data_IF_327484888679
#
_entry.id   IF_327484888679
#
_cell.length_a   1.000
_cell.length_b   1.000
_cell.length_c   1.000
_cell.angle_alpha   90.00
_cell.angle_beta   90.00
_cell.angle_gamma   90.00
#
_symmetry.space_group_name_H-M   'P 1'
#
loop_
_entity.id
_entity.type
_entity.pdbx_description
1 polymer ?
#
# COMPACT_ATOMS: atom_id res chain seq x y z
N UNK A 1 2.82 4.70 2.70
CA UNK A 1 3.92 5.49 2.99
C UNK A 1 4.66 6.01 1.88
N UNK A 2 5.80 6.91 2.18
CA UNK A 2 6.37 7.97 1.11
C UNK A 2 7.46 6.54 0.20
N UNK A 3 7.07 6.54 -1.07
CA UNK A 3 8.33 6.08 -2.01
C UNK A 3 8.89 7.00 -1.90
N UNK A 4 10.71 6.68 -3.18
CA UNK A 4 11.86 7.02 -3.19
C UNK A 4 11.46 7.50 -5.16
N UNK A 5 11.35 8.63 -5.03
CA UNK A 5 11.66 9.17 -6.44
C UNK A 5 13.00 9.79 -6.99
N UNK A 6 13.15 9.07 -8.01
CA UNK A 6 14.33 9.39 -8.40
C UNK A 6 14.48 9.69 -10.15
N UNK A 7 13.38 10.72 -11.07
CA UNK A 7 13.19 10.76 -12.42
C UNK A 7 14.29 10.80 -13.32
N UNK A 8 15.42 10.80 -12.84
CA UNK A 8 16.47 10.55 -14.18
C UNK A 8 16.63 9.03 -13.80
N UNK A 9 15.63 8.09 -13.11
CA UNK A 9 16.28 6.69 -13.62
C UNK A 9 14.89 5.90 -13.84
N UNK A 10 13.91 6.55 -14.05
CA UNK A 10 12.57 6.16 -14.06
C UNK A 10 12.65 6.60 -16.21
N UNK A 11 11.78 5.68 -17.10
CA UNK A 11 11.28 5.56 -17.96
C UNK A 11 10.56 6.56 -18.62
N UNK A 12 10.39 6.62 -19.56
CA UNK A 12 9.56 7.99 -20.32
C UNK A 12 8.18 7.59 -20.15
N UNK A 13 7.67 6.66 -20.33
CA UNK A 13 6.25 6.41 -20.03
C UNK A 13 5.66 6.08 -18.76
N UNK A 14 6.63 6.00 -17.63
CA UNK A 14 6.17 6.45 -15.91
C UNK A 14 6.05 7.89 -15.88
N UNK A 15 5.94 8.81 -16.50
CA UNK A 15 5.51 10.49 -16.17
C UNK A 15 4.20 10.22 -17.80
N UNK A 16 3.52 9.02 -18.28
CA UNK A 16 1.98 9.41 -19.08
C UNK A 16 1.35 8.58 -18.23
N UNK A 17 0.09 8.94 -17.54
CA UNK A 17 -0.49 8.44 -17.38
C UNK A 17 -1.49 7.24 -17.80
N UNK A 18 -1.88 7.66 -18.82
CA UNK A 18 -2.20 6.25 -19.95
C UNK A 18 -1.53 4.93 -19.93
N UNK A 19 -0.35 5.01 -19.73
CA UNK A 19 0.96 4.07 -19.67
C UNK A 19 1.15 3.17 -18.55
N UNK A 20 1.19 3.96 -17.51
CA UNK A 20 1.63 3.74 -16.01
C UNK A 20 0.43 3.56 -15.23
N UNK A 21 -1.06 4.54 -15.49
CA UNK A 21 -2.16 3.50 -14.52
C UNK A 21 -2.35 4.79 -13.84
N UNK A 22 -1.54 5.18 -13.42
CA UNK A 22 -2.02 6.66 -12.12
C UNK A 22 -1.18 5.92 -11.10
N UNK A 23 -0.98 6.60 -9.96
CA UNK A 23 -0.38 6.21 -8.62
C UNK A 23 -1.33 5.08 -7.55
N UNK A 24 -2.66 5.20 -7.73
CA UNK A 24 -3.42 4.59 -7.19
C UNK A 24 -3.61 2.64 -7.27
N UNK A 25 -2.90 2.70 -9.17
CA UNK A 25 -3.03 1.55 -9.54
C UNK A 25 -1.44 0.91 -9.04
N UNK A 26 -0.43 1.95 -10.00
CA UNK A 26 0.67 1.60 -9.28
C UNK A 26 0.79 1.24 -8.29
N UNK A 27 1.20 1.85 -6.94
CA UNK A 27 1.56 1.54 -5.46
C UNK A 27 0.43 1.35 -4.86
N UNK A 28 -0.90 1.79 -5.02
CA UNK A 28 -1.98 1.72 -4.51
C UNK A 28 -2.67 0.05 -4.12
N UNK A 29 -2.33 -0.56 -5.59
CA UNK A 29 -2.69 -1.48 -5.89
C UNK A 29 -2.06 -2.66 -4.59
N UNK A 30 -1.00 -2.87 -3.90
CA UNK A 30 -0.83 -3.26 -2.89
C UNK A 30 -1.39 -3.64 -1.41
N UNK A 31 -1.80 -1.91 -1.03
CA UNK A 31 -2.45 -1.30 -0.03
C UNK A 31 -3.96 -2.34 0.04
N UNK A 32 -4.76 -2.10 -1.25
CA UNK A 32 -5.93 -3.01 -1.30
C UNK A 32 -6.07 -4.44 -1.30
N UNK A 33 -5.08 -5.07 -1.60
CA UNK A 33 -4.40 -6.26 -1.43
C UNK A 33 -4.59 -6.44 -0.20
N UNK A 34 -3.53 -5.95 0.79
CA UNK A 34 -3.03 -6.19 2.39
C UNK A 34 -4.84 -5.53 2.69
N UNK A 35 -5.49 -4.65 2.54
CA UNK A 35 -6.62 -3.92 2.90
C UNK A 35 -7.73 -5.40 3.18
N UNK A 36 -7.91 -5.78 2.03
CA UNK A 36 -9.10 -7.56 2.20
C UNK A 36 -8.34 -8.07 2.75
N UNK A 37 -6.87 -8.29 2.91
CA UNK A 37 -6.41 -9.62 3.78
C UNK A 37 -6.66 -9.36 5.42
N UNK A 38 -6.44 -8.29 5.69
CA UNK A 38 -6.55 -8.00 6.95
C UNK A 38 -7.79 -7.60 7.71
N UNK A 39 -9.08 -7.10 6.85
CA UNK A 39 -10.36 -6.94 7.59
C UNK A 39 -11.30 -8.11 6.86
N UNK A 40 -10.35 -9.32 5.85
CA UNK A 40 -11.17 -10.34 5.32
C UNK A 40 -12.36 -10.12 4.64
N UNK A 41 -12.67 -9.07 3.77
CA UNK A 41 -13.19 -8.67 2.83
C UNK A 41 -13.21 -9.18 1.58
N UNK A 42 -14.48 -9.23 1.90
CA UNK A 42 -14.96 -10.21 0.32
C UNK A 42 -15.87 -9.18 -0.60
N UNK A 43 -15.90 -8.00 -0.61
CA UNK A 43 -16.37 -7.16 -0.75
C UNK A 43 -16.11 -5.76 -0.06
N UNK A 44 -16.03 -4.79 -1.57
CA UNK A 44 -15.89 -3.32 -0.62
C UNK A 44 -16.16 -2.68 -1.63
N UNK A 45 -16.50 -0.87 -1.12
CA UNK A 45 -16.78 0.10 -2.38
C UNK A 45 -15.61 0.99 -1.74
N UNK A 46 -15.41 2.50 -2.70
CA UNK A 46 -14.54 3.29 -2.60
C UNK A 46 -15.34 4.16 -2.43
N UNK A 47 -15.21 5.23 -1.02
CA UNK A 47 -16.09 5.79 -0.56
C UNK A 47 -15.83 7.36 -0.99
N UNK A 48 -14.16 7.35 -1.17
CA UNK A 48 -13.81 8.91 -1.72
C UNK A 48 -12.16 8.08 -2.05
N UNK A 49 -12.26 9.52 -3.17
CA UNK A 49 -10.40 9.18 -3.78
C UNK A 49 -9.80 10.40 -4.51
N UNK A 50 -8.90 10.74 -4.31
CA UNK A 50 -7.96 11.74 -4.66
C UNK A 50 -6.79 11.25 -5.50
N UNK A 51 -5.95 12.46 -6.13
CA UNK A 51 -4.82 12.00 -6.56
C UNK A 51 -4.34 14.18 -6.81
N UNK A 52 -2.71 13.65 -7.42
CA UNK A 52 -2.30 15.10 -7.54
C UNK A 52 -1.08 15.10 -8.01
N UNK A 53 -0.60 16.35 -8.64
CA UNK A 53 0.80 16.38 -8.93
C UNK A 53 1.29 17.74 -8.27
N UNK A 54 2.03 17.59 -6.81
CA UNK A 54 2.08 18.40 -5.96
C UNK A 54 3.86 18.85 -6.30
N UNK A 55 5.21 17.99 -6.74
CA UNK A 55 5.85 18.15 -6.69
C UNK A 55 6.76 18.09 -7.77
N UNK A 56 6.13 17.70 -8.70
CA UNK A 56 6.85 17.29 -10.40
C UNK A 56 5.77 18.23 -11.53
N UNK A 57 5.86 19.36 -11.79
CA UNK A 57 5.25 20.09 -12.90
C UNK A 57 5.45 20.02 -13.57
N UNK A 58 6.59 19.51 -14.56
CA UNK A 58 7.84 19.07 -15.59
C UNK A 58 6.79 18.09 -16.51
N UNK A 59 5.74 17.44 -15.32
CA UNK A 59 5.62 15.96 -15.79
C UNK A 59 4.02 16.12 -15.46
N UNK A 60 2.94 17.04 -16.10
CA UNK A 60 1.70 17.00 -15.98
C UNK A 60 0.37 16.25 -16.07
N UNK A 61 1.23 15.09 -16.48
CA UNK A 61 0.66 13.69 -16.04
C UNK A 61 0.66 12.77 -15.33
N UNK A 62 2.06 12.80 -14.53
CA UNK A 62 2.34 12.12 -13.62
C UNK A 62 1.45 12.51 -12.00
N UNK A 63 1.09 11.43 -10.67
CA UNK A 63 0.91 12.01 -10.10
C UNK A 63 2.00 11.05 -8.53
N UNK A 64 2.66 12.25 -8.32
CA UNK A 64 3.35 11.93 -6.64
C UNK A 64 2.47 12.03 -5.68
N UNK A 65 1.14 11.48 -6.12
CA UNK A 65 0.02 11.60 -4.35
C UNK A 65 -1.46 11.01 -4.65
N UNK A 66 -1.37 10.28 -4.02
CA UNK A 66 -2.75 9.96 -3.62
C UNK A 66 -3.72 9.11 -2.52
N UNK A 67 -4.82 9.34 -2.11
CA UNK A 67 -5.74 8.69 -1.05
C UNK A 67 -6.60 8.19 -1.49
N UNK A 68 -7.12 7.27 -0.60
CA UNK A 68 -8.33 6.24 -0.57
C UNK A 68 -9.21 5.95 0.64
N UNK A 69 -9.92 6.51 0.59
CA UNK A 69 -11.50 5.51 1.64
C UNK A 69 -11.94 4.58 1.12
N UNK A 70 -11.90 3.84 1.87
CA UNK A 70 -13.03 2.43 1.54
C UNK A 70 -13.95 1.73 2.80
N UNK A 71 -14.49 0.81 2.25
CA UNK A 71 -15.72 0.10 3.22
C UNK A 71 -16.10 -1.24 3.04
N UNK A 72 -15.33 -1.62 3.57
CA UNK A 72 -16.12 -3.19 3.09
C UNK A 72 -16.54 -4.24 3.89
N UNK A 73 -17.28 -5.59 3.75
CA UNK A 73 -18.01 -6.29 4.67
C UNK A 73 -17.53 -6.64 5.81
N UNK A 74 -15.86 -6.46 5.97
CA UNK A 74 -14.97 -7.05 7.23
C UNK A 74 -14.30 -5.52 7.67
N UNK A 75 -14.08 -3.92 7.25
CA UNK A 75 -14.16 -3.19 8.10
C UNK A 75 -13.88 -1.86 6.96
N UNK A 76 -13.37 -0.71 7.49
CA UNK A 76 -13.16 0.36 7.18
C UNK A 76 -11.56 0.26 6.70
N UNK A 77 -10.87 1.10 5.56
CA UNK A 77 -10.19 0.71 5.40
C UNK A 77 -9.16 2.71 4.42
N UNK A 78 -8.32 3.05 4.79
CA UNK A 78 -7.42 4.54 4.36
C UNK A 78 -5.85 3.72 3.52
N UNK A 79 -6.03 4.52 2.59
CA UNK A 79 -4.98 4.10 2.24
C UNK A 79 -4.01 5.54 1.70
N UNK A 80 -2.94 5.86 1.81
CA UNK A 80 -2.25 6.68 1.28
C UNK A 80 -0.67 6.44 0.56
N UNK A 81 -0.42 6.95 -0.80
CA UNK A 81 0.50 6.76 -1.44
C UNK A 81 1.20 7.57 -1.83
N UNK A 82 2.18 8.03 -1.94
CA UNK A 82 3.00 8.94 -2.51
C UNK A 82 4.43 8.86 -2.67
N UNK A 83 5.04 10.08 -3.71
CA UNK A 83 6.87 10.13 -3.73
C UNK A 83 7.52 11.03 -3.02
N UNK A 84 7.13 10.93 -1.95
CA UNK A 84 7.50 11.96 -1.15
C UNK A 84 8.57 11.37 -0.09
N UNK A 85 9.41 10.39 -0.44
CA UNK A 85 10.69 9.96 0.56
C UNK A 85 11.55 11.04 1.09
N UNK A 86 12.16 11.10 1.66
CA UNK A 86 13.18 12.74 1.78
C UNK A 86 14.84 11.89 2.12
N UNK A 87 15.33 12.79 1.53
CA UNK A 87 16.59 12.03 1.29
C UNK A 87 17.43 11.34 2.31
N UNK A 88 16.93 12.58 3.67
CA UNK A 88 17.38 11.52 5.26
C UNK A 88 16.73 10.92 5.70
N UNK A 89 15.54 10.08 4.89
CA UNK A 89 15.40 8.92 4.89
C UNK A 89 16.84 7.49 4.86
N UNK A 90 16.96 6.67 5.30
CA UNK A 90 18.46 5.63 5.25
C UNK A 90 17.59 4.47 4.11
N UNK A 91 16.20 4.22 3.87
CA UNK A 91 15.34 3.54 2.95
C UNK A 91 14.98 4.03 1.91
N UNK A 92 14.56 2.93 1.32
CA UNK A 92 13.86 3.48 -0.52
C UNK A 92 12.59 4.26 -0.18
N UNK A 93 11.89 3.78 0.88
CA UNK A 93 10.94 4.12 1.15
C UNK A 93 10.14 4.17 2.94
N UNK A 94 8.80 3.97 3.57
CA UNK A 94 8.76 4.13 4.58
C UNK A 94 7.56 3.16 5.05
N UNK A 95 7.35 1.93 4.25
CA UNK A 95 6.38 1.08 4.84
C UNK A 95 5.36 1.01 5.53
N UNK A 96 4.23 1.84 5.76
CA UNK A 96 3.83 1.73 7.52
C UNK A 96 2.14 1.20 7.32
N UNK A 97 1.68 0.46 7.88
CA UNK A 97 0.52 -0.73 8.11
C UNK A 97 0.03 0.01 9.27
N UNK A 98 -1.25 0.44 10.01
CA UNK A 98 -1.93 0.46 11.33
C UNK A 98 -2.62 -0.73 11.27
N UNK A 99 -3.30 -1.09 11.97
CA UNK A 99 -4.66 -2.34 12.18
C UNK A 99 -5.13 -1.61 13.64
N UNK A 100 -6.23 -1.32 13.21
CA UNK A 100 -7.30 -0.74 14.49
C UNK A 100 -8.04 -1.73 14.98
N UNK A 101 -8.43 -2.24 16.02
CA UNK A 101 -9.12 -3.14 16.22
C UNK A 101 -10.03 -3.14 17.73
N UNK A 102 -11.12 -3.57 18.22
CA UNK A 102 -11.97 -3.67 19.19
C UNK A 102 -11.15 -4.39 20.54
N UNK A 103 -10.33 -4.71 20.48
CA UNK A 103 -9.15 -5.60 21.51
C UNK A 103 -8.16 -5.00 21.71
N UNK A 104 -7.75 -4.20 20.72
CA UNK A 104 -5.84 -3.85 20.28
C UNK A 104 -5.68 -2.99 19.15
N UNK A 105 -4.46 -2.73 18.83
CA UNK A 105 -4.62 -2.71 17.42
C UNK A 105 -2.35 -2.87 17.31
N UNK A 106 -2.61 -2.91 16.28
CA UNK A 106 -1.04 -3.26 16.29
C UNK A 106 -0.65 -2.10 14.57
N UNK A 107 0.76 -2.40 14.80
CA UNK A 107 1.55 -1.13 13.83
C UNK A 107 2.56 -1.82 13.04
N UNK A 108 2.85 -2.18 11.94
CA UNK A 108 3.66 -2.78 11.13
C UNK A 108 4.62 -1.39 10.75
N UNK A 109 6.22 -1.53 10.71
CA UNK A 109 7.12 -0.76 9.98
C UNK A 109 7.69 -1.41 9.45
N UNK A 110 7.62 -1.55 8.56
CA UNK A 110 8.51 -2.39 6.98
C UNK A 110 9.86 -2.68 6.92
N UNK A 111 10.30 -1.14 6.85
CA UNK A 111 11.37 -0.82 6.28
C UNK A 111 12.51 -0.30 7.40
N UNK A 112 11.62 0.66 8.41
CA UNK A 112 12.60 1.82 9.27
C UNK A 112 11.79 1.76 10.51
N UNK A 113 12.61 1.46 11.29
CA UNK A 113 11.44 2.09 12.59
C UNK A 113 12.58 3.84 13.18
N UNK A 114 11.72 4.72 13.08
CA UNK A 114 12.23 5.95 12.94
C UNK A 114 12.96 6.59 14.35
N UNK A 115 12.15 5.52 15.58
CA UNK A 115 12.19 6.07 16.75
C UNK A 115 13.84 5.30 17.12
N UNK A 116 14.41 4.52 16.20
CA UNK A 116 15.85 4.53 16.31
C UNK A 116 16.39 2.53 16.65
N UNK A 117 15.19 1.97 16.51
CA UNK A 117 15.41 0.30 16.28
C UNK A 117 16.19 0.03 15.01
N UNK A 118 17.44 -0.73 14.80
CA UNK A 118 18.12 -1.18 13.75
C UNK A 118 16.76 -1.98 12.84
N UNK A 119 17.33 -2.27 11.28
CA UNK A 119 17.00 -3.07 11.07
C UNK A 119 15.66 -2.57 10.43
N UNK A 120 15.17 -3.59 9.58
CA UNK A 120 13.07 -3.40 9.51
C UNK A 120 12.34 -4.91 9.72
N UNK A 121 11.05 -4.83 9.50
CA UNK A 121 9.90 -6.03 9.77
C UNK A 121 9.16 -5.46 11.51
N UNK A 122 9.57 -4.16 11.50
CA UNK A 122 8.95 -4.30 13.01
C UNK A 122 7.33 -3.93 13.27
N UNK A 123 7.27 -5.27 14.06
CA UNK A 123 5.38 -4.71 14.73
C UNK A 123 5.34 -4.08 15.51
N UNK A 124 4.06 -3.25 16.41
CA UNK A 124 3.68 -3.17 17.48
C UNK A 124 2.69 -3.42 18.04
N UNK A 125 2.38 -4.36 19.19
CA UNK A 125 1.14 -4.89 19.58
C UNK A 125 0.80 -4.35 20.46
N UNK A 126 -0.64 -3.28 20.83
CA UNK A 126 -0.98 -3.38 21.66
C UNK A 126 -2.44 -3.79 22.10
N UNK A 127 -2.66 -4.41 23.41
CA UNK A 127 -3.81 -4.94 23.67
C UNK A 127 -4.15 -4.47 24.70
N UNK A 128 -5.37 -5.13 25.77
CA UNK A 128 -5.62 -4.71 26.49
C UNK A 128 -4.81 -4.77 27.97
N UNK A 129 -4.01 -5.58 27.96
CA UNK A 129 -3.11 -6.07 28.97
C UNK A 129 -1.64 -5.13 28.74
N UNK A 130 -1.31 -4.96 27.78
CA UNK A 130 0.49 -4.70 27.57
C UNK A 130 0.45 -4.21 26.34
N UNK A 131 1.53 -3.46 25.87
CA UNK A 131 2.25 -3.11 25.05
C UNK A 131 3.55 -4.13 24.23
N UNK A 132 3.34 -4.50 23.38
CA UNK A 132 4.40 -5.19 23.34
C UNK A 132 4.90 -5.43 21.55
N UNK A 133 6.71 -5.09 21.58
CA UNK A 133 7.47 -4.99 20.51
C UNK A 133 7.92 -6.72 19.98
N UNK A 134 7.45 -6.83 18.60
CA UNK A 134 7.87 -7.94 17.80
C UNK A 134 8.64 -7.73 16.84
N UNK A 135 10.16 -8.44 16.79
CA UNK A 135 11.06 -8.44 15.80
C UNK A 135 10.81 -9.41 14.83
N UNK A 136 9.96 -9.74 13.35
CA UNK A 136 9.46 -9.85 12.68
C UNK A 136 10.87 -10.62 11.38
N UNK A 137 12.01 -10.10 11.43
CA UNK A 137 13.19 -10.42 10.60
C UNK A 137 13.47 -12.05 10.29
N UNK A 138 13.09 -12.77 11.26
CA UNK A 138 13.30 -14.25 11.42
C UNK A 138 11.59 -14.81 10.85
N UNK A 139 10.66 -14.03 10.43
CA UNK A 139 9.53 -14.50 10.58
C UNK A 139 9.57 -15.06 8.41
N UNK A 140 8.94 -16.76 8.47
CA UNK A 140 9.09 -16.99 7.43
C UNK A 140 8.13 -16.34 6.24
N UNK A 141 8.09 -16.58 5.02
CA UNK A 141 7.08 -16.06 4.06
C UNK A 141 7.02 -16.81 2.94
N UNK A 142 6.03 -17.40 3.26
CA UNK A 142 5.72 -19.00 2.76
C UNK A 142 5.06 -18.79 1.03
N UNK A 143 4.58 -17.38 0.62
CA UNK A 143 4.30 -16.90 -0.59
C UNK A 143 5.02 -17.46 -2.03
N UNK A 144 6.14 -17.53 -1.68
CA UNK A 144 6.79 -17.62 -3.46
C UNK A 144 6.71 -19.37 -3.60
N UNK A 145 6.73 -20.66 -2.45
CA UNK A 145 6.75 -21.36 -2.46
C UNK A 145 5.34 -22.08 -2.57
N UNK A 146 4.72 -21.31 -2.00
CA UNK A 146 3.23 -21.70 -1.88
C UNK A 146 2.41 -21.54 -3.64
N UNK A 147 2.97 -19.88 -4.24
CA UNK A 147 2.88 -19.70 -5.60
C UNK A 147 3.06 -20.92 -6.59
N UNK A 148 4.35 -21.16 -6.56
CA UNK A 148 4.86 -22.21 -7.37
C UNK A 148 4.10 -23.62 -7.20
N UNK A 149 3.58 -24.46 -5.91
CA UNK A 149 2.43 -25.58 -5.40
C UNK A 149 0.78 -25.50 -6.17
N UNK A 150 0.80 -23.78 -6.07
CA UNK A 150 -0.55 -23.46 -6.60
C UNK A 150 -0.15 -24.12 -8.17
N UNK A 151 0.73 -23.34 -9.34
CA UNK A 151 0.46 -23.59 -10.42
C UNK A 151 0.65 -24.92 -10.61
N UNK A 152 1.92 -25.70 -10.09
CA UNK A 152 2.20 -27.02 -10.28
C UNK A 152 0.60 -28.09 -10.31
N UNK A 153 0.00 -27.84 -8.75
CA UNK A 153 -1.16 -28.35 -8.43
C UNK A 153 -2.82 -27.90 -8.90
N UNK A 154 -2.31 -26.96 -9.33
CA UNK A 154 -4.34 -25.72 -9.58
C UNK A 154 -4.99 -25.90 -8.50
N UNK A 155 -3.97 -25.55 -7.40
CA UNK A 155 -4.75 -24.70 -6.37
C UNK A 155 -4.90 -23.36 -5.62
N UNK A 156 -4.78 -22.75 -4.99
CA UNK A 156 -5.05 -21.24 -4.79
C UNK A 156 -4.84 -21.08 -2.68
N UNK A 157 -3.77 -21.70 -2.96
CA UNK A 157 -3.48 -21.58 -1.14
C UNK A 157 -2.22 -20.71 -0.90
N UNK A 158 -1.94 -20.09 -2.07
CA UNK A 158 -0.97 -18.94 -1.74
C UNK A 158 -1.39 -17.32 -1.88
N UNK A 159 -2.76 -17.36 -2.80
CA UNK A 159 -3.93 -16.35 -2.99
C UNK A 159 -4.99 -16.29 -3.54
N UNK A 160 -5.93 -16.57 -3.48
CA UNK A 160 -7.56 -17.02 -4.12
C UNK A 160 -7.30 -16.09 -5.15
N UNK A 161 -7.77 -16.19 -6.61
CA UNK A 161 -7.67 -15.61 -7.43
C UNK A 161 -9.05 -14.18 -7.49
N UNK A 162 -9.97 -14.66 -6.96
CA UNK A 162 -11.32 -13.97 -6.43
C UNK A 162 -10.84 -12.53 -5.75
N UNK A 163 -9.46 -12.12 -5.04
CA UNK A 163 -8.59 -11.92 -3.75
C UNK A 163 -8.40 -10.99 -4.82
N UNK A 164 -7.44 -11.57 -5.59
CA UNK A 164 -6.42 -10.74 -6.56
C UNK A 164 -7.29 -9.67 -7.98
N UNK A 165 -8.21 -10.44 -8.67
CA UNK A 165 -9.00 -9.77 -9.02
C UNK A 165 -9.95 -8.58 -8.20
N UNK A 166 -10.29 -8.95 -7.06
CA UNK A 166 -11.25 -7.96 -6.42
C UNK A 166 -10.24 -6.45 -6.23
N UNK A 167 -8.70 -6.66 -5.61
CA UNK A 167 -7.90 -5.86 -5.25
C UNK A 167 -7.45 -5.12 -6.55
N UNK A 168 -7.34 -5.63 -7.65
CA UNK A 168 -7.06 -4.55 -8.80
C UNK A 168 -8.14 -4.12 -8.96
N UNK A 169 -9.97 -4.30 -9.41
CA UNK A 169 -10.59 -3.71 -9.69
C UNK A 169 -11.27 -2.41 -9.07
N UNK A 170 -10.71 -2.41 -7.61
CA UNK A 170 -10.74 -1.48 -6.62
C UNK A 170 -10.08 -0.59 -6.97
N UNK A 171 -8.63 -0.83 -7.10
CA UNK A 171 -7.57 0.15 -7.63
C UNK A 171 -8.18 1.15 -8.80
N UNK A 172 -8.46 0.02 -9.73
CA UNK A 172 -8.74 1.02 -11.14
C UNK A 172 -9.58 1.37 -10.61
N UNK A 173 -11.03 1.12 -10.29
CA UNK A 173 -11.95 2.13 -9.70
C UNK A 173 -11.91 3.29 -9.08
N UNK A 174 -11.08 3.15 -7.64
CA UNK A 174 -10.39 4.17 -6.87
C UNK A 174 -9.65 5.15 -7.89
N UNK A 175 -9.02 5.12 -8.93
CA UNK A 175 -8.08 5.54 -9.64
C UNK A 175 -9.08 6.22 -10.73
N UNK A 176 -10.42 5.47 -10.95
CA UNK A 176 -10.70 6.24 -12.01
C UNK A 176 -11.91 7.48 -11.43
N UNK A 177 -12.29 6.99 -10.27
CA UNK A 177 -13.36 8.57 -9.57
C UNK A 177 -12.69 9.42 -8.83
N UNK A 178 -11.12 9.32 -8.48
CA UNK A 178 -10.44 10.07 -8.17
C UNK A 178 -10.57 11.54 -8.09
N UNK A 179 -10.87 12.20 -7.83
CA UNK A 179 -10.90 13.76 -7.62
C UNK A 179 -8.91 14.26 -7.37
N UNK A 180 -9.42 14.94 -8.75
CA UNK A 180 -7.86 15.76 -8.99
C UNK A 180 -7.69 16.94 -8.47
N UNK A 181 -6.87 16.87 -7.38
CA UNK A 181 -6.18 17.64 -6.53
C UNK A 181 -5.11 18.87 -7.14
N UNK A 182 -5.57 20.22 -7.25
CA UNK A 182 -4.39 21.24 -7.66
C UNK A 182 -4.15 22.15 -6.66
N UNK A 183 -2.76 21.75 -5.95
CA UNK A 183 -2.11 23.01 -4.51
C UNK A 183 -2.40 24.10 -5.19
N UNK A 184 -2.38 25.05 -4.90
CA UNK A 184 -1.95 26.30 -4.78
C UNK A 184 -0.72 26.52 -4.57
N UNK A 185 0.39 26.57 -5.44
CA UNK A 185 2.06 27.48 -4.76
C UNK A 185 1.80 28.82 -3.97
#
# INVERSE_FOLDING_TARGET
GPHRMNPKTRPEWFFHKEQFGGIICDIGSHQFDQYLYFTNSTQAEIVASQVGNTHYPQYPDFEDFGDVMLRGNGGMGYIRVDWFTPDGLKTWGDGRLTILGTDGFIEIRKNIDIGGREGGNHLFLTDHKETRYIDCTQQELPYGRQLVDDVLNRTETAMPQTHCLLAAELSIKAQKQAQQIHLKA
#
